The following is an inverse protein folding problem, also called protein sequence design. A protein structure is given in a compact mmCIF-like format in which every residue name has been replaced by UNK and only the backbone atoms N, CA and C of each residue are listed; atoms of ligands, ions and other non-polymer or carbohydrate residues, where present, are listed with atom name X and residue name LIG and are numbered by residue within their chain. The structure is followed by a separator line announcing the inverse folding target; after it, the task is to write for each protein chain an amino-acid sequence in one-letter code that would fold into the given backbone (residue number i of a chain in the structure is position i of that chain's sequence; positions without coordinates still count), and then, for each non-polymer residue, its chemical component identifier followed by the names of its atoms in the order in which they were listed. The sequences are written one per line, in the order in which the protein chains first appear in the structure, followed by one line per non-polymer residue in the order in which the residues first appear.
data_IF_423876378868
#
_entry.id   IF_423876378868
#
_cell.length_a   1.000
_cell.length_b   1.000
_cell.length_c   1.000
_cell.angle_alpha   90.00
_cell.angle_beta   90.00
_cell.angle_gamma   90.00
#
_symmetry.space_group_name_H-M   'P 1'
#
loop_
_entity.id
_entity.type
_entity.pdbx_description
1 polymer ?
#
# COMPACT_ATOMS: atom_id res chain seq x y z
N UNK A 1 31.78 -9.73 -25.04
CA UNK A 1 30.62 -8.91 -24.67
C UNK A 1 29.52 -9.68 -24.61
N UNK A 2 29.31 -9.80 -22.52
CA UNK A 2 28.70 -10.48 -22.16
C UNK A 2 27.25 -10.12 -21.73
N UNK A 3 26.11 -10.28 -21.98
CA UNK A 3 24.97 -9.64 -22.17
C UNK A 3 24.24 -10.56 -20.90
N UNK A 4 24.00 -9.49 -19.59
CA UNK A 4 23.49 -9.88 -18.33
C UNK A 4 21.97 -9.80 -18.51
N UNK A 5 21.06 -10.78 -19.30
CA UNK A 5 19.76 -10.73 -19.46
C UNK A 5 19.05 -10.79 -17.94
N UNK A 6 18.38 -9.84 -17.58
CA UNK A 6 18.03 -9.84 -15.97
C UNK A 6 16.30 -10.64 -16.71
N UNK A 7 15.97 -11.96 -16.43
CA UNK A 7 15.16 -12.83 -16.22
C UNK A 7 14.18 -11.82 -14.92
N UNK A 8 13.05 -11.67 -15.18
CA UNK A 8 11.82 -11.06 -14.37
C UNK A 8 11.92 -11.69 -13.02
N UNK A 9 12.17 -10.89 -12.00
CA UNK A 9 11.91 -11.23 -10.86
C UNK A 9 11.14 -12.25 -10.37
N UNK A 10 11.19 -13.39 -9.77
CA UNK A 10 9.92 -14.74 -9.91
C UNK A 10 9.29 -13.68 -8.95
N UNK A 11 7.57 -13.94 -9.19
CA UNK A 11 7.03 -13.25 -7.77
C UNK A 11 6.67 -14.46 -6.63
N UNK A 12 8.01 -14.32 -5.58
CA UNK A 12 7.26 -15.17 -4.45
C UNK A 12 8.43 -14.69 -3.88
N UNK A 13 8.28 -14.36 -2.24
CA UNK A 13 9.68 -14.47 -1.68
C UNK A 13 9.67 -15.77 -1.18
N UNK A 14 10.25 -16.33 -0.71
CA UNK A 14 10.67 -18.03 -0.05
C UNK A 14 10.13 -17.70 1.57
N UNK A 15 9.37 -18.38 1.84
CA UNK A 15 8.69 -17.93 3.68
C UNK A 15 9.67 -17.91 4.83
N UNK A 16 10.81 -18.50 4.70
CA UNK A 16 11.83 -18.64 5.31
C UNK A 16 12.57 -17.45 6.06
N UNK A 17 12.49 -16.80 6.60
CA UNK A 17 13.19 -15.50 7.27
C UNK A 17 12.88 -13.95 6.44
N UNK A 18 11.37 -13.99 6.36
CA UNK A 18 10.74 -12.01 6.09
C UNK A 18 10.60 -11.91 8.10
N UNK A 19 11.48 -11.04 8.04
CA UNK A 19 11.16 -10.12 9.54
C UNK A 19 9.52 -10.01 9.79
N UNK A 20 8.92 -10.94 10.63
CA UNK A 20 7.42 -10.30 11.12
C UNK A 20 6.53 -9.08 10.73
N UNK A 21 8.03 -7.72 11.07
CA UNK A 21 7.15 -6.71 10.28
C UNK A 21 7.49 -6.50 9.37
N UNK A 22 8.23 -7.14 7.89
CA UNK A 22 7.83 -7.11 6.53
C UNK A 22 6.81 -8.28 6.66
N UNK A 23 6.58 -9.16 7.21
CA UNK A 23 4.89 -9.82 6.84
C UNK A 23 4.41 -8.90 7.00
N UNK A 24 3.68 -7.79 8.42
CA UNK A 24 2.54 -7.64 8.80
C UNK A 24 2.51 -6.21 7.70
N UNK A 25 3.49 -5.69 7.41
CA UNK A 25 3.61 -4.70 6.26
C UNK A 25 2.89 -5.39 4.81
N UNK A 26 3.44 -6.35 4.24
CA UNK A 26 2.71 -6.95 3.46
C UNK A 26 0.86 -7.05 3.07
N UNK A 27 0.35 -7.47 4.55
CA UNK A 27 -0.89 -7.98 4.95
C UNK A 27 -2.00 -6.22 4.70
N UNK A 28 -0.81 -5.73 5.78
CA UNK A 28 -1.58 -3.98 5.49
C UNK A 28 -1.40 -3.53 4.05
N UNK A 29 -0.69 -3.79 3.42
CA UNK A 29 -0.75 -3.09 2.21
C UNK A 29 -1.54 -3.79 1.55
N UNK A 30 -1.81 -5.18 1.53
CA UNK A 30 -3.20 -6.08 0.70
C UNK A 30 -4.14 -5.09 0.99
N UNK A 31 -4.40 -5.12 2.13
CA UNK A 31 -5.83 -4.58 3.13
C UNK A 31 -5.68 -2.95 2.21
N UNK A 32 -5.20 -2.37 2.49
CA UNK A 32 -4.79 -0.93 1.99
C UNK A 32 -5.49 -1.10 1.10
N UNK A 33 -5.15 -1.59 -0.30
CA UNK A 33 -5.30 -1.69 -1.67
C UNK A 33 -6.49 -2.12 -1.84
N UNK A 34 -7.19 -3.48 -1.19
CA UNK A 34 -8.30 -3.49 -1.53
C UNK A 34 -9.31 -2.26 -1.40
N UNK A 35 -9.18 -1.72 0.01
CA UNK A 35 -10.51 -1.01 0.39
C UNK A 35 -9.74 0.77 -0.74
N UNK A 36 -8.29 0.63 -0.78
CA UNK A 36 -8.44 1.74 -1.97
C UNK A 36 -9.32 1.37 -3.18
N UNK A 37 -9.79 0.18 -3.99
CA UNK A 37 -9.95 -0.23 -4.27
C UNK A 37 -11.86 -0.04 -5.14
N UNK A 38 -12.06 -0.09 -3.20
CA UNK A 38 -13.21 -0.29 -3.04
C UNK A 38 -13.98 1.20 -3.21
N UNK A 39 -13.05 1.96 -2.74
CA UNK A 39 -13.70 3.26 -2.69
C UNK A 39 -13.39 4.34 -3.80
N UNK A 40 -12.34 4.45 -4.43
CA UNK A 40 -11.91 4.53 -5.74
C UNK A 40 -12.50 3.85 -6.88
N UNK A 41 -12.82 2.83 -7.03
CA UNK A 41 -13.28 1.92 -8.25
C UNK A 41 -12.53 1.38 -9.18
N UNK A 42 -11.18 2.02 -9.11
CA UNK A 42 -10.72 1.05 -10.26
C UNK A 42 -9.14 0.80 -9.56
N UNK A 43 -8.77 -0.22 -10.03
CA UNK A 43 -7.31 -0.84 -9.63
C UNK A 43 -5.87 -0.02 -9.50
N UNK A 44 -6.31 0.77 -11.34
CA UNK A 44 -5.20 1.23 -11.88
C UNK A 44 -4.98 2.81 -10.53
N UNK A 45 -6.33 3.25 -9.99
CA UNK A 45 -6.61 4.81 -9.14
C UNK A 45 -5.92 4.32 -8.02
N UNK A 46 -6.34 3.41 -7.30
CA UNK A 46 -5.90 2.33 -6.05
C UNK A 46 -4.29 2.53 -6.46
N UNK A 47 -4.03 1.84 -7.22
CA UNK A 47 -2.36 1.65 -7.46
C UNK A 47 -1.58 3.13 -7.37
N UNK A 48 -2.47 4.09 -8.51
CA UNK A 48 -1.18 5.55 -8.25
C UNK A 48 -1.60 6.12 -7.27
N UNK A 49 -2.72 5.54 -6.65
CA UNK A 49 -3.07 6.67 -5.25
C UNK A 49 -2.13 5.91 -3.99
N UNK A 50 -1.50 4.66 -3.61
CA UNK A 50 -0.72 4.04 -2.85
C UNK A 50 0.44 4.55 -2.41
N UNK A 51 1.06 4.81 -4.18
CA UNK A 51 2.08 5.74 -4.06
C UNK A 51 2.50 7.36 -4.38
N UNK A 52 0.78 8.12 -4.24
CA UNK A 52 0.72 9.09 -4.54
C UNK A 52 0.75 10.05 -3.00
N UNK A 53 1.46 11.12 -3.11
CA UNK A 53 1.07 11.74 -1.46
C UNK A 53 -0.39 12.47 -1.73
N UNK A 54 -0.68 12.02 -0.04
CA UNK A 54 -2.22 12.41 0.43
C UNK A 54 -2.01 13.35 0.95
N UNK A 55 -2.82 14.20 0.76
CA UNK A 55 -3.03 15.68 1.67
C UNK A 55 -3.63 15.41 3.18
N UNK A 56 -4.27 14.79 3.29
CA UNK A 56 -5.27 14.36 4.22
C UNK A 56 -4.52 12.99 4.75
N UNK A 57 -3.23 12.97 4.68
CA UNK A 57 -2.24 12.11 5.30
C UNK A 57 -0.86 13.19 5.61
N UNK A 58 -1.06 14.02 5.32
CA UNK A 58 0.20 14.91 5.44
C UNK A 58 1.12 15.30 4.72
N UNK A 59 0.83 14.85 3.34
CA UNK A 59 1.49 14.46 2.88
C UNK A 59 2.65 13.14 2.06
N UNK A 60 2.23 12.65 3.21
CA UNK A 60 3.12 11.09 2.96
C UNK A 60 2.04 10.57 1.92
N UNK A 61 2.67 9.43 1.30
CA UNK A 61 2.28 8.02 0.94
C UNK A 61 1.86 7.27 1.35
N UNK A 62 0.54 6.49 1.15
CA UNK A 62 -0.06 5.39 1.74
C UNK A 62 1.18 4.26 1.84
N UNK A 63 1.80 3.92 1.33
CA UNK A 63 2.79 2.98 1.25
C UNK A 63 4.05 3.10 2.22
N UNK A 64 4.30 4.26 2.31
CA UNK A 64 5.74 4.91 3.35
C UNK A 64 4.56 4.58 5.29
N UNK A 65 3.33 4.70 5.07
CA UNK A 65 2.53 4.75 6.33
C UNK A 65 2.54 2.99 6.98
N UNK A 66 2.32 2.49 6.11
CA UNK A 66 2.09 0.98 6.66
C UNK A 66 3.11 0.38 7.38
N UNK A 67 3.90 0.80 7.67
CA UNK A 67 5.41 -0.11 8.77
C UNK A 67 4.72 -0.20 9.97
N UNK A 68 4.28 1.22 10.14
CA UNK A 68 3.20 1.25 11.85
C UNK A 68 2.34 0.49 11.72
N UNK A 69 1.27 0.24 12.47
CA UNK A 69 0.45 -0.18 13.40
C UNK A 69 -0.74 1.23 13.55
N UNK A 70 0.48 2.25 13.73
CA UNK A 70 -1.03 3.37 13.71
C UNK A 70 -0.98 4.22 12.92
N UNK A 71 -0.13 4.52 12.46
CA UNK A 71 -0.36 5.07 10.98
C UNK A 71 -0.72 4.23 10.04
N UNK A 72 -1.25 2.99 9.80
CA UNK A 72 -2.08 2.09 9.61
C UNK A 72 -3.36 2.64 8.87
N UNK A 73 -3.47 2.55 10.68
CA UNK A 73 -4.88 2.71 11.26
C UNK A 73 -5.41 4.21 10.69
N UNK A 74 -4.91 5.24 10.33
CA UNK A 74 -4.77 6.36 10.07
C UNK A 74 -4.85 6.09 8.50
N UNK A 75 -4.46 5.67 7.78
CA UNK A 75 -4.51 5.72 6.30
C UNK A 75 -5.85 4.80 5.78
N UNK A 76 -6.33 4.28 7.25
CA UNK A 76 -7.63 2.82 7.03
C UNK A 76 -9.00 3.88 7.45
N UNK A 77 -9.13 5.00 8.43
CA UNK A 77 -9.40 5.85 8.54
C UNK A 77 -9.58 6.72 7.40
N UNK A 78 -8.50 7.17 7.04
CA UNK A 78 -9.07 8.25 5.66
C UNK A 78 -9.79 7.55 5.01
N UNK A 79 -9.62 6.45 4.05
CA UNK A 79 -10.05 5.58 3.21
C UNK A 79 -11.57 5.55 3.32
N UNK A 80 -11.96 5.19 4.86
CA UNK A 80 -12.89 5.00 5.40
C UNK A 80 -13.92 6.28 5.37
N UNK A 81 -13.64 7.55 5.50
CA UNK A 81 -13.95 8.99 5.74
C UNK A 81 -13.99 9.23 3.95
N UNK A 82 -13.44 8.76 3.06
CA UNK A 82 -13.14 8.82 1.66
C UNK A 82 -14.70 8.51 1.31
N UNK A 83 -15.00 7.34 1.50
CA UNK A 83 -15.85 6.07 1.03
C UNK A 83 -17.21 6.79 1.40
N UNK A 84 -17.51 7.73 2.69
CA UNK A 84 -18.62 8.08 3.04
C UNK A 84 -18.35 9.85 2.90
N UNK A 85 -17.56 10.12 1.84
CA UNK A 85 -17.63 11.52 0.92
C UNK A 85 -17.27 12.24 1.94
N UNK A 86 -16.64 12.14 2.85
CA UNK A 86 -15.99 13.32 4.28
C UNK A 86 -14.18 13.40 4.00
N UNK A 87 -14.00 14.32 3.28
CA UNK A 87 -12.59 14.90 2.84
C UNK A 87 -11.74 15.78 3.77
N UNK A 88 -12.02 15.81 4.80
CA UNK A 88 -11.19 17.05 5.92
C UNK A 88 -9.95 16.45 6.58
#
# INVERSE_FOLDING_TARGET
MNSITIHGISDQPSISCWTSAHGAFLTRKAQIFRKAMEVLGKGELAQRWMISPALGLGNHTPCTLLWSHESYMEVWAFLYRLEYGVYT
#
